data_IF_520848477519
#
_entry.id   IF_520848477519
#
_cell.length_a   1.000
_cell.length_b   1.000
_cell.length_c   1.000
_cell.angle_alpha   90.00
_cell.angle_beta   90.00
_cell.angle_gamma   90.00
#
_symmetry.space_group_name_H-M   'P 1'
#
loop_
_entity.id
_entity.type
_entity.pdbx_description
1 polymer ?
#
# COMPACT_ATOMS: atom_id res chain seq x y z
N UNK A 1 8.30 13.17 -1.45
CA UNK A 1 7.93 11.51 -2.01
C UNK A 1 6.50 11.39 -2.94
N UNK A 2 6.68 11.19 -4.12
CA UNK A 2 5.83 10.75 -4.91
C UNK A 2 4.68 9.81 -4.25
N UNK A 3 3.56 10.70 -4.44
CA UNK A 3 2.34 9.96 -3.79
C UNK A 3 1.58 9.04 -4.93
N UNK A 4 1.47 7.37 -4.61
CA UNK A 4 0.72 6.82 -5.42
C UNK A 4 -0.47 5.90 -5.20
N UNK A 5 -1.83 6.33 -6.25
CA UNK A 5 -2.97 5.88 -5.87
C UNK A 5 -3.51 4.43 -6.46
N UNK A 6 -3.54 3.72 -6.01
CA UNK A 6 -3.90 2.42 -6.17
C UNK A 6 -5.47 1.77 -6.25
N UNK A 7 -6.03 1.35 -7.20
CA UNK A 7 -7.60 1.80 -7.55
C UNK A 7 -8.07 0.36 -8.21
N UNK A 8 -8.66 -0.68 -7.92
CA UNK A 8 -9.07 -1.30 -9.08
C UNK A 8 -9.55 -1.32 -10.41
N UNK A 9 -9.59 -2.22 -11.54
CA UNK A 9 -10.03 -1.58 -12.63
C UNK A 9 -10.80 -2.92 -12.71
N UNK A 10 -10.38 -3.87 -12.69
CA UNK A 10 -11.43 -4.97 -12.79
C UNK A 10 -12.92 -5.04 -12.20
N UNK A 11 -13.86 -5.62 -12.68
CA UNK A 11 -15.30 -5.16 -12.58
C UNK A 11 -14.86 -6.10 -11.25
N UNK A 12 -16.20 -5.87 -10.07
CA UNK A 12 -16.24 -6.62 -9.28
C UNK A 12 -16.65 -7.94 -9.25
N UNK A 13 -17.60 -8.31 -10.25
CA UNK A 13 -17.88 -9.89 -10.71
C UNK A 13 -17.40 -10.55 -11.22
N UNK A 14 -15.71 -9.93 -11.44
CA UNK A 14 -14.87 -10.85 -12.13
C UNK A 14 -14.23 -11.62 -11.56
N UNK A 15 -13.96 -13.02 -12.23
CA UNK A 15 -13.72 -14.18 -11.82
C UNK A 15 -12.75 -13.82 -11.11
N UNK A 16 -11.68 -13.53 -11.45
CA UNK A 16 -10.07 -13.01 -11.33
C UNK A 16 -10.01 -12.43 -9.95
N UNK A 17 -11.26 -12.04 -9.54
CA UNK A 17 -11.29 -11.64 -7.87
C UNK A 17 -10.54 -13.26 -6.64
N UNK A 18 -11.38 -13.87 -7.52
CA UNK A 18 -11.30 -15.69 -6.02
C UNK A 18 -11.75 -15.41 -4.91
N UNK A 19 -13.08 -14.56 -4.68
CA UNK A 19 -13.00 -14.51 -3.93
C UNK A 19 -12.05 -13.58 -2.53
N UNK A 20 -11.10 -13.09 -3.28
CA UNK A 20 -10.08 -11.82 -2.28
C UNK A 20 -10.67 -10.36 -2.20
N UNK A 21 -9.99 -10.15 -0.86
CA UNK A 21 -10.12 -8.90 -0.70
C UNK A 21 -10.42 -7.69 -1.45
N UNK A 22 -11.41 -6.97 -1.69
CA UNK A 22 -11.03 -5.56 -3.25
C UNK A 22 -11.67 -4.67 -1.95
N UNK A 23 -9.90 -3.44 -2.73
CA UNK A 23 -9.75 -2.59 -2.09
C UNK A 23 -10.51 -1.52 -3.20
N UNK A 24 -11.18 -0.83 -2.55
CA UNK A 24 -11.91 0.64 -3.54
C UNK A 24 -10.93 1.12 -3.90
N UNK A 25 -9.69 1.67 -2.77
CA UNK A 25 -8.98 3.02 -2.72
C UNK A 25 -7.97 2.69 -1.83
N UNK A 26 -6.61 2.21 -2.21
CA UNK A 26 -5.24 2.70 -1.52
C UNK A 26 -4.14 3.47 -1.97
N UNK A 27 -4.11 4.69 -1.06
CA UNK A 27 -3.16 5.35 -1.32
C UNK A 27 -1.45 5.18 -0.66
N UNK A 28 -0.41 5.38 -1.09
CA UNK A 28 0.35 4.91 -0.74
C UNK A 28 1.82 6.15 -1.07
N UNK A 29 2.49 6.58 0.16
CA UNK A 29 3.91 7.41 -0.16
C UNK A 29 5.00 5.89 -0.31
N UNK A 30 5.45 6.25 -1.44
CA UNK A 30 6.33 5.45 -1.93
C UNK A 30 7.48 5.84 -3.07
N UNK A 31 9.01 5.35 -3.17
CA UNK A 31 9.67 6.02 -3.68
C UNK A 31 9.31 5.32 -5.40
N UNK A 32 8.54 4.19 -5.67
CA UNK A 32 8.42 4.13 -7.06
C UNK A 32 6.96 3.21 -6.88
N UNK A 33 6.38 2.81 -8.37
CA UNK A 33 5.14 2.15 -7.96
C UNK A 33 5.08 0.95 -8.01
N UNK A 34 6.22 0.52 -8.18
CA UNK A 34 6.65 -0.93 -7.79
C UNK A 34 7.04 -0.92 -6.06
N UNK A 35 7.25 -0.05 -5.05
CA UNK A 35 7.51 0.11 -4.06
C UNK A 35 5.98 0.30 -3.30
N UNK A 36 4.93 0.83 -4.18
CA UNK A 36 3.80 1.23 -3.46
C UNK A 36 2.98 0.59 -3.65
N UNK A 37 3.16 -0.57 -4.70
CA UNK A 37 2.38 -2.03 -4.70
C UNK A 37 2.96 -2.66 -3.19
N UNK A 38 3.94 -3.14 -3.28
CA UNK A 38 5.06 -4.03 -1.96
C UNK A 38 3.93 -3.82 -0.61
N UNK A 39 4.25 -2.50 -0.87
CA UNK A 39 3.44 -1.77 0.67
C UNK A 39 2.19 -2.55 0.98
N UNK A 40 1.47 -1.60 -0.41
CA UNK A 40 0.23 -1.84 -0.13
C UNK A 40 0.16 -3.33 -0.11
N UNK A 41 0.59 -4.64 -0.33
CA UNK A 41 0.39 -5.49 -0.54
C UNK A 41 0.43 -6.14 1.10
N UNK A 42 1.34 -5.70 1.87
CA UNK A 42 0.84 -5.73 3.64
C UNK A 42 -0.22 -5.07 4.02
N UNK A 43 -1.07 -4.73 3.27
CA UNK A 43 -2.67 -4.42 4.11
C UNK A 43 -3.27 -5.52 3.98
N UNK A 44 -2.96 -6.93 3.12
CA UNK A 44 -3.87 -7.57 2.75
C UNK A 44 -3.09 -8.83 3.23
N UNK A 45 -1.88 -9.14 4.30
CA UNK A 45 -1.64 -10.46 4.82
C UNK A 45 -2.21 -10.11 5.69
N UNK A 46 -2.86 -11.69 6.27
CA UNK A 46 -3.46 -12.26 7.55
C UNK A 46 -2.15 -11.85 8.61
N UNK A 47 -2.86 -11.67 9.85
CA UNK A 47 -1.93 -11.39 10.74
C UNK A 47 -1.94 -12.63 11.71
N UNK A 48 -2.02 -13.41 11.26
CA UNK A 48 -1.53 -15.30 11.53
C UNK A 48 -1.47 -16.08 10.14
N UNK A 49 -0.29 -16.03 9.90
CA UNK A 49 0.62 -16.88 9.01
C UNK A 49 0.22 -18.60 9.60
N UNK A 50 -0.98 -18.77 8.53
CA UNK A 50 -1.29 -19.97 8.69
C UNK A 50 -0.67 -20.60 7.09
N UNK A 51 0.99 -21.28 8.18
CA UNK A 51 1.42 -21.92 6.88
C UNK A 51 0.70 -23.15 6.71
N UNK A 52 -0.13 -23.21 6.12
CA UNK A 52 -0.64 -24.86 4.80
C UNK A 52 0.09 -24.81 3.61
N UNK A 53 1.24 -25.73 3.81
CA UNK A 53 2.14 -26.26 2.74
C UNK A 53 1.35 -26.40 1.63
N UNK A 54 1.15 -26.16 0.18
CA UNK A 54 1.66 -26.46 -1.10
C UNK A 54 2.01 -25.27 -1.87
N UNK A 55 3.24 -25.11 -2.29
CA UNK A 55 4.07 -24.27 -2.62
C UNK A 55 2.79 -24.03 -4.17
N UNK A 56 2.84 -22.86 -4.73
CA UNK A 56 2.49 -22.07 -6.00
C UNK A 56 2.54 -21.14 -5.69
N UNK A 57 3.38 -20.13 -6.66
CA UNK A 57 3.42 -18.66 -6.73
C UNK A 57 2.11 -18.15 -7.02
N UNK A 58 0.61 -18.45 -6.40
CA UNK A 58 -0.59 -17.47 -6.51
C UNK A 58 -0.50 -16.52 -5.77
N UNK A 59 -0.17 -15.14 -6.64
CA UNK A 59 -0.19 -14.00 -6.06
C UNK A 59 -0.94 -14.17 -4.62
N UNK A 60 -0.35 -13.57 -3.65
CA UNK A 60 -0.90 -13.84 -2.25
C UNK A 60 -1.85 -12.64 -1.67
N UNK A 61 -1.69 -11.73 -2.58
CA UNK A 61 -2.70 -10.65 -2.54
C UNK A 61 -2.77 -10.13 -3.76
N UNK A 62 -4.55 -9.47 -4.25
CA UNK A 62 -4.94 -9.08 -5.29
C UNK A 62 -3.91 -7.77 -5.57
N UNK A 63 -3.84 -7.35 -4.67
CA UNK A 63 -2.83 -6.17 -4.68
C UNK A 63 -1.60 -6.34 -5.92
N UNK A 64 -0.95 -7.28 -5.85
CA UNK A 64 -0.10 -7.69 -6.70
C UNK A 64 -0.43 -7.95 -8.22
N UNK A 65 -1.71 -8.33 -8.55
CA UNK A 65 -2.58 -8.29 -9.88
C UNK A 65 -1.96 -7.08 -10.68
N UNK A 66 -1.72 -6.95 -11.64
CA UNK A 66 -1.64 -5.36 -12.45
C UNK A 66 -2.68 -5.60 -13.18
N UNK A 67 -3.67 -6.61 -13.51
CA UNK A 67 -4.87 -6.97 -13.99
C UNK A 67 -6.02 -6.37 -13.13
N UNK A 68 -6.10 -6.54 -11.94
CA UNK A 68 -6.96 -6.00 -10.86
C UNK A 68 -6.62 -4.79 -10.55
N UNK A 69 -6.07 -4.23 -10.33
CA UNK A 69 -5.15 -3.07 -10.16
C UNK A 69 -4.56 -2.09 -10.56
N UNK A 70 -4.41 -0.93 -10.26
CA UNK A 70 -4.24 -0.01 -11.31
C UNK A 70 -3.19 1.14 -10.18
N UNK A 71 -1.97 1.15 -10.66
CA UNK A 71 -1.63 2.09 -10.34
C UNK A 71 -1.04 3.63 -10.37
N UNK A 72 -1.34 4.47 -10.22
CA UNK A 72 -1.08 6.07 -10.78
C UNK A 72 -0.78 6.46 -9.93
N UNK A 73 0.61 7.82 -10.13
CA UNK A 73 0.77 8.06 -9.49
C UNK A 73 0.10 9.70 -9.34
N UNK A 74 -0.51 10.38 -7.93
CA UNK A 74 -0.81 12.17 -7.59
C UNK A 74 0.37 12.69 -7.73
N UNK A 75 -0.20 14.02 -8.26
CA UNK A 75 0.95 14.91 -8.50
C UNK A 75 0.51 15.64 -6.98
N UNK A 76 -0.49 15.64 -6.21
CA UNK A 76 -0.66 15.78 -4.75
C UNK A 76 -1.33 14.74 -3.96
N UNK A 77 -0.73 14.65 -2.82
CA UNK A 77 -0.95 14.03 -1.93
C UNK A 77 -2.42 14.48 -1.22
N UNK A 78 -3.52 13.52 -1.12
CA UNK A 78 -4.89 14.21 -0.91
C UNK A 78 -5.03 14.32 0.85
N UNK A 79 -3.71 14.01 1.49
CA UNK A 79 -3.79 13.72 2.99
C UNK A 79 -2.83 14.91 3.68
N UNK A 80 -2.08 15.73 2.78
CA UNK A 80 -1.23 17.05 3.06
C UNK A 80 0.07 16.48 3.36
N UNK A 81 0.76 17.52 4.37
CA UNK A 81 2.45 17.19 3.96
C UNK A 81 3.21 16.04 4.45
N UNK A 82 2.94 15.01 3.44
CA UNK A 82 3.56 13.63 4.11
C UNK A 82 4.65 13.85 3.57
N UNK A 83 5.79 14.39 3.94
CA UNK A 83 7.12 14.65 3.84
C UNK A 83 7.66 14.00 4.26
N UNK A 84 8.16 12.88 3.71
CA UNK A 84 9.13 11.36 4.55
C UNK A 84 8.64 10.56 5.17
N UNK A 85 7.77 10.21 4.60
CA UNK A 85 6.66 9.06 5.83
C UNK A 85 6.61 8.20 4.51
N UNK A 86 7.26 6.94 4.38
CA UNK A 86 6.99 6.21 3.29
C UNK A 86 6.18 5.06 4.37
N UNK A 87 4.59 4.77 3.16
CA UNK A 87 3.83 3.90 3.91
C UNK A 87 2.76 4.24 3.41
N UNK A 88 1.56 3.19 3.81
CA UNK A 88 -0.40 3.30 3.63
C UNK A 88 -0.29 4.91 4.22
N UNK A 89 -0.63 5.36 3.42
CA UNK A 89 -1.38 6.82 3.88
C UNK A 89 -3.02 6.93 4.01
N UNK A 90 -3.43 6.23 3.08
CA UNK A 90 -5.06 5.75 3.30
C UNK A 90 -5.20 4.51 2.77
N UNK A 91 -6.43 3.90 3.38
CA UNK A 91 -6.98 2.76 2.43
C UNK A 91 -8.56 2.03 2.62
N UNK A 92 -9.12 2.35 1.83
CA UNK A 92 -10.78 2.19 1.68
C UNK A 92 -11.13 0.82 1.06
N UNK A 93 -11.76 0.04 1.94
CA UNK A 93 -12.37 -1.07 1.57
C UNK A 93 -13.33 -0.35 0.41
N UNK A 94 -13.62 -2.05 -0.43
CA UNK A 94 -15.27 -1.78 -1.33
C UNK A 94 -16.47 -1.43 -0.58
N UNK A 95 -16.55 -1.96 0.64
CA UNK A 95 -17.78 -1.73 1.20
C UNK A 95 -17.88 0.21 1.76
N UNK A 96 -16.74 0.78 1.38
CA UNK A 96 -16.31 2.07 2.18
C UNK A 96 -15.94 2.24 3.57
N UNK A 97 -15.83 1.24 4.22
CA UNK A 97 -14.58 1.04 5.23
C UNK A 97 -13.54 1.67 5.15
N UNK A 98 -12.96 2.64 5.54
CA UNK A 98 -11.64 3.02 5.95
C UNK A 98 -10.74 2.37 6.87
N UNK A 99 -9.72 1.34 6.25
CA UNK A 99 -9.15 1.08 7.15
C UNK A 99 -7.82 1.40 7.59
N UNK A 100 -7.55 2.13 8.78
CA UNK A 100 -6.45 3.08 9.42
C UNK A 100 -5.49 2.09 9.46
N UNK A 101 -4.26 1.82 8.05
CA UNK A 101 -3.44 1.43 7.97
C UNK A 101 -2.08 1.12 9.60
N UNK A 102 -1.78 0.33 9.93
CA UNK A 102 -0.96 0.18 10.99
C UNK A 102 0.24 0.77 11.09
N UNK A 103 1.13 1.81 11.62
CA UNK A 103 2.31 2.16 10.74
C UNK A 103 2.92 1.16 10.33
N UNK A 104 3.43 1.57 8.96
CA UNK A 104 4.57 0.60 8.42
C UNK A 104 5.94 0.56 8.79
N UNK A 105 5.82 -0.44 10.08
CA UNK A 105 7.03 -0.98 10.49
C UNK A 105 8.32 -1.79 9.59
N UNK A 106 8.74 -0.98 8.16
CA UNK A 106 8.86 -1.39 7.57
C UNK A 106 10.79 -1.43 7.68
N UNK A 107 11.42 -2.37 7.15
CA UNK A 107 13.11 -2.67 7.35
C UNK A 107 13.88 -1.60 6.96
N UNK A 108 12.86 0.04 6.27
CA UNK A 108 13.40 0.79 6.07
C UNK A 108 13.17 2.02 6.78
N UNK A 109 12.34 2.10 7.63
CA UNK A 109 12.54 3.09 9.14
C UNK A 109 13.98 3.36 9.21
N UNK A 110 15.11 2.61 9.38
CA UNK A 110 16.25 3.55 9.41
C UNK A 110 16.57 4.20 8.54
N UNK A 111 16.58 4.91 8.37
CA UNK A 111 17.19 6.47 7.85
C UNK A 111 16.67 8.20 7.94
N UNK A 112 16.33 8.06 9.59
CA UNK A 112 16.29 9.20 9.76
C UNK A 112 17.31 9.94 9.89
N UNK A 113 17.48 11.08 8.80
CA UNK A 113 19.18 11.88 8.76
C UNK A 113 18.78 12.93 9.81
N UNK A 114 19.42 13.13 10.96
CA UNK A 114 19.38 13.57 12.20
C UNK A 114 20.30 15.02 11.93
N UNK A 115 19.44 15.53 11.19
CA UNK A 115 19.93 16.96 10.36
C UNK A 115 19.47 17.52 11.77
N UNK A 116 20.18 17.79 12.57
CA UNK A 116 20.24 19.23 14.11
C UNK A 116 21.18 20.22 12.72
N UNK A 117 20.08 21.08 12.48
CA UNK A 117 20.57 22.21 11.33
C UNK A 117 20.72 23.26 12.98
N UNK A 118 21.87 23.67 13.60
CA UNK A 118 22.08 24.07 14.40
C UNK A 118 22.00 25.83 14.03
N UNK A 119 21.45 26.34 15.29
CA UNK A 119 21.75 27.95 15.26
C UNK A 119 22.22 28.57 16.53
N UNK A 120 23.60 28.40 17.18
CA UNK A 120 24.06 29.93 18.05
C UNK A 120 23.04 31.20 18.40
N UNK A 121 22.79 30.71 19.53
CA UNK A 121 23.62 32.54 19.78
C UNK A 121 23.36 32.29 21.77
#
# INVERSE_FOLDING_TARGET
>A
MPVWRIHPVARRGDARWQGRKIWKEVVVCAPSAAMARLIACELDRPAQRHRKGNESLCFRSGLEDAKLYWVEQLDRSPVGDNRGQEGVIRAVLEDGREVTPAPFEGPYQSLKPHFRIATSS
#
